data_IF_773018500281
#
_entry.id   IF_773018500281
#
_cell.length_a   1.000
_cell.length_b   1.000
_cell.length_c   1.000
_cell.angle_alpha   90.00
_cell.angle_beta   90.00
_cell.angle_gamma   90.00
#
_symmetry.space_group_name_H-M   'P 1'
#
loop_
_entity.id
_entity.type
_entity.pdbx_description
1 polymer ?
#
# COMPACT_ATOMS: atom_id res chain seq x y z
N UNK A 1 -25.55 -9.21 -15.27
CA UNK A 1 -24.61 -10.48 -15.06
C UNK A 1 -23.06 -10.56 -15.36
N UNK A 2 -22.88 -9.80 -16.48
CA UNK A 2 -21.50 -9.39 -16.66
C UNK A 2 -20.67 -8.88 -15.52
N UNK A 3 -21.14 -7.58 -15.12
CA UNK A 3 -20.63 -6.77 -14.13
C UNK A 3 -20.32 -7.91 -12.65
N UNK A 4 -21.06 -8.50 -12.10
CA UNK A 4 -21.29 -9.25 -11.33
C UNK A 4 -20.39 -10.52 -11.17
N UNK A 5 -20.08 -10.81 -12.48
CA UNK A 5 -19.45 -12.28 -12.79
C UNK A 5 -17.73 -11.45 -12.63
N UNK A 6 -17.70 -10.27 -13.57
CA UNK A 6 -15.94 -9.18 -13.15
C UNK A 6 -15.55 -9.37 -11.31
N UNK A 7 -16.90 -8.88 -10.87
CA UNK A 7 -16.30 -8.27 -9.78
C UNK A 7 -16.31 -9.77 -9.05
N UNK A 8 -16.57 -10.69 -8.68
CA UNK A 8 -16.64 -12.03 -8.22
C UNK A 8 -15.14 -11.98 -8.70
N UNK A 9 -14.55 -12.19 -9.96
CA UNK A 9 -13.71 -12.75 -10.41
C UNK A 9 -12.55 -11.65 -9.67
N UNK A 10 -13.02 -10.59 -9.21
CA UNK A 10 -11.91 -9.59 -8.92
C UNK A 10 -11.69 -9.90 -7.02
N UNK A 11 -12.41 -10.45 -6.87
CA UNK A 11 -12.42 -10.93 -5.01
C UNK A 11 -11.43 -12.17 -5.36
N UNK A 12 -11.87 -13.27 -6.06
CA UNK A 12 -10.95 -14.50 -6.39
C UNK A 12 -9.52 -14.11 -6.45
N UNK A 13 -9.31 -13.39 -7.25
CA UNK A 13 -8.22 -13.10 -7.66
C UNK A 13 -7.37 -12.81 -6.12
N UNK A 14 -8.15 -11.70 -6.00
CA UNK A 14 -7.43 -11.11 -4.64
C UNK A 14 -7.46 -12.05 -3.19
N UNK A 15 -8.31 -13.02 -3.06
CA UNK A 15 -8.59 -14.11 -2.42
C UNK A 15 -7.80 -15.21 -2.59
N UNK A 16 -7.20 -15.45 -3.56
CA UNK A 16 -5.73 -16.31 -3.68
C UNK A 16 -4.89 -15.87 -4.01
N UNK A 17 -4.36 -14.49 -4.14
CA UNK A 17 -3.04 -14.40 -4.49
C UNK A 17 -2.85 -14.27 -5.82
N UNK A 18 -3.83 -14.10 -6.73
CA UNK A 18 -3.46 -14.61 -8.21
C UNK A 18 -2.96 -12.89 -9.10
N UNK A 19 -1.72 -12.71 -9.68
CA UNK A 19 -1.60 -11.21 -9.64
C UNK A 19 -2.14 -11.18 -11.30
N UNK A 20 -1.72 -12.03 -12.00
CA UNK A 20 -2.34 -12.09 -13.33
C UNK A 20 -3.86 -12.15 -13.43
N UNK A 21 -4.81 -12.53 -13.02
CA UNK A 21 -5.99 -12.71 -12.64
C UNK A 21 -6.52 -11.04 -12.06
N UNK A 22 -6.35 -10.59 -11.03
CA UNK A 22 -6.07 -9.13 -10.73
C UNK A 22 -6.00 -8.36 -12.05
N UNK A 23 -5.08 -8.27 -12.29
CA UNK A 23 -4.77 -7.38 -13.53
C UNK A 23 -5.72 -7.74 -14.68
N UNK A 24 -6.13 -8.75 -15.19
CA UNK A 24 -7.22 -9.17 -16.17
C UNK A 24 -8.50 -8.95 -15.30
N UNK A 25 -8.76 -8.81 -14.51
CA UNK A 25 -10.37 -8.68 -13.94
C UNK A 25 -10.41 -6.89 -13.68
N UNK A 26 -9.05 -5.75 -13.26
CA UNK A 26 -9.26 -4.67 -13.25
C UNK A 26 -9.21 -4.04 -14.94
N UNK A 27 -8.86 -4.23 -15.11
CA UNK A 27 -8.92 -3.86 -16.85
C UNK A 27 -10.05 -4.67 -17.29
N UNK A 28 -11.01 -4.99 -17.08
CA UNK A 28 -12.38 -5.72 -17.32
C UNK A 28 -13.51 -4.91 -16.39
N UNK A 29 -13.08 -4.64 -15.16
CA UNK A 29 -13.79 -3.53 -14.14
C UNK A 29 -13.73 -2.07 -14.72
N UNK A 30 -12.72 -1.70 -15.57
CA UNK A 30 -12.14 -0.09 -16.07
C UNK A 30 -13.79 0.48 -16.59
N UNK A 31 -14.59 -0.26 -17.55
CA UNK A 31 -15.35 0.39 -17.79
C UNK A 31 -16.44 0.55 -16.99
N UNK A 32 -17.01 -0.61 -16.30
CA UNK A 32 -17.67 -0.72 -15.19
C UNK A 32 -17.73 0.71 -14.17
N UNK A 33 -16.27 1.25 -13.92
CA UNK A 33 -15.60 2.04 -12.99
C UNK A 33 -16.45 3.36 -13.52
N UNK A 34 -16.08 3.66 -14.96
CA UNK A 34 -16.51 4.62 -15.70
C UNK A 34 -17.87 5.11 -15.41
N UNK A 35 -18.94 3.83 -16.17
CA UNK A 35 -20.32 3.38 -15.79
C UNK A 35 -20.72 4.08 -14.94
N UNK A 36 -19.94 3.45 -13.83
CA UNK A 36 -21.00 3.60 -12.15
C UNK A 36 -20.40 5.36 -12.00
N UNK A 37 -19.66 5.89 -12.64
CA UNK A 37 -19.97 7.40 -12.36
C UNK A 37 -18.54 7.68 -10.93
N UNK A 38 -17.65 6.48 -10.92
CA UNK A 38 -16.63 6.50 -9.82
C UNK A 38 -15.46 7.41 -10.71
N UNK A 39 -15.38 8.66 -11.13
CA UNK A 39 -14.43 9.31 -11.83
C UNK A 39 -13.20 9.64 -11.44
N UNK A 40 -12.83 9.60 -9.98
CA UNK A 40 -11.57 9.60 -9.03
C UNK A 40 -11.16 7.88 -9.99
N UNK A 41 -11.59 7.08 -9.72
CA UNK A 41 -10.94 5.75 -10.18
C UNK A 41 -11.29 5.55 -11.53
N UNK A 42 -11.60 5.78 -12.18
CA UNK A 42 -11.67 5.61 -13.93
C UNK A 42 -10.65 6.95 -14.27
N UNK A 43 -10.46 7.58 -13.44
CA UNK A 43 -8.87 8.22 -13.54
C UNK A 43 -7.76 7.85 -13.22
N UNK A 44 -7.30 6.92 -12.48
CA UNK A 44 -6.39 6.79 -11.71
C UNK A 44 -5.84 5.47 -12.17
N UNK A 45 -7.14 4.33 -12.26
CA UNK A 45 -6.84 3.08 -12.80
C UNK A 45 -6.03 2.86 -13.78
N UNK A 46 -6.11 3.25 -15.24
CA UNK A 46 -5.88 3.14 -16.40
C UNK A 46 -3.95 3.37 -16.12
N UNK A 47 -4.10 4.39 -15.49
CA UNK A 47 -2.24 4.41 -14.89
C UNK A 47 -1.72 3.63 -13.91
N UNK A 48 -2.76 2.86 -13.12
CA UNK A 48 -2.62 1.84 -11.91
C UNK A 48 -1.95 0.67 -12.92
N UNK A 49 -2.71 0.17 -13.97
CA UNK A 49 -3.08 -0.87 -15.07
C UNK A 49 -1.44 -0.86 -15.99
N UNK A 50 -1.49 0.57 -16.02
CA UNK A 50 0.14 0.27 -17.06
C UNK A 50 1.65 0.70 -16.14
N UNK A 51 1.23 1.30 -14.87
CA UNK A 51 2.43 0.66 -14.71
C UNK A 51 2.81 -0.89 -14.01
N UNK A 52 1.48 -1.49 -13.75
CA UNK A 52 1.69 -3.14 -13.09
C UNK A 52 2.04 -4.05 -14.27
N UNK A 53 1.90 -3.63 -15.56
CA UNK A 53 1.59 -4.24 -16.72
C UNK A 53 3.44 -3.91 -17.14
N UNK A 54 4.06 -2.97 -16.14
CA UNK A 54 5.23 -2.17 -16.62
C UNK A 54 6.48 -3.02 -15.76
N UNK A 55 5.97 -3.16 -14.78
CA UNK A 55 6.62 -4.05 -13.76
C UNK A 55 7.47 -4.99 -13.90
N UNK A 56 7.59 -5.46 -14.89
CA UNK A 56 8.19 -6.62 -15.28
C UNK A 56 9.43 -6.34 -16.07
N UNK A 57 9.49 -4.87 -16.37
CA UNK A 57 10.67 -4.06 -17.13
C UNK A 57 11.40 -3.44 -16.28
N UNK A 58 10.65 -2.49 -15.49
CA UNK A 58 11.16 -1.49 -14.66
C UNK A 58 11.72 -2.34 -13.36
N UNK A 59 10.98 -2.73 -12.87
CA UNK A 59 11.28 -3.19 -11.27
C UNK A 59 11.40 -4.84 -11.48
N UNK A 60 11.53 -6.13 -12.33
CA UNK A 60 11.50 -7.33 -11.96
C UNK A 60 11.88 -7.86 -10.66
N UNK A 61 12.94 -7.47 -9.80
CA UNK A 61 12.13 -8.11 -8.52
C UNK A 61 10.88 -7.67 -7.78
N UNK A 62 9.93 -6.73 -7.77
CA UNK A 62 8.80 -6.47 -7.39
C UNK A 62 7.83 -7.24 -8.03
N UNK A 63 7.67 -7.33 -9.23
CA UNK A 63 7.20 -8.11 -10.31
C UNK A 63 7.49 -9.63 -9.59
N UNK A 64 8.38 -10.15 -9.53
CA UNK A 64 8.36 -11.56 -8.90
C UNK A 64 7.72 -11.21 -7.80
N UNK A 65 8.01 -10.86 -6.78
CA UNK A 65 6.94 -10.80 -5.71
C UNK A 65 5.95 -10.82 -6.00
N UNK A 66 5.28 -9.99 -6.82
CA UNK A 66 3.67 -9.33 -6.85
C UNK A 66 2.98 -11.16 -7.33
N UNK A 67 3.99 -11.65 -8.49
CA UNK A 67 3.94 -12.73 -9.31
C UNK A 67 3.68 -13.96 -8.06
N UNK A 68 4.64 -14.27 -6.96
CA UNK A 68 4.60 -15.04 -5.86
C UNK A 68 3.40 -15.04 -5.21
N UNK A 69 2.58 -13.41 -5.12
CA UNK A 69 1.14 -13.48 -4.59
C UNK A 69 1.44 -12.31 -3.42
N UNK A 70 2.43 -11.83 -3.27
CA UNK A 70 3.28 -10.87 -2.33
C UNK A 70 2.56 -8.85 -2.54
N UNK A 71 1.50 -8.98 -3.19
CA UNK A 71 0.70 -7.77 -3.57
C UNK A 71 -0.12 -7.82 -2.25
N UNK A 72 -0.60 -8.99 -1.97
CA UNK A 72 -1.96 -9.68 -0.99
C UNK A 72 -1.78 -9.77 0.50
N UNK A 73 -1.44 -9.32 1.55
CA UNK A 73 -1.97 -9.78 2.72
C UNK A 73 -2.47 -11.24 2.88
N UNK A 74 -2.08 -12.12 4.14
CA UNK A 74 -2.93 -13.07 5.12
C UNK A 74 -2.26 -13.62 5.97
N UNK A 75 -3.69 -13.21 6.70
CA UNK A 75 -3.62 -13.46 8.53
C UNK A 75 -3.50 -14.84 9.08
N UNK A 76 -3.90 -15.67 7.85
CA UNK A 76 -4.09 -17.14 8.30
C UNK A 76 -3.93 -17.96 6.85
N UNK A 77 -2.68 -19.17 7.63
CA UNK A 77 -2.20 -19.90 5.90
C UNK A 77 -3.45 -20.94 5.15
N UNK A 78 -4.94 -20.13 5.02
CA UNK A 78 -6.20 -20.53 4.43
C UNK A 78 -6.00 -20.01 2.88
N UNK A 79 -6.13 -20.98 1.91
CA UNK A 79 -6.26 -20.94 0.96
C UNK A 79 -7.83 -20.15 0.42
N UNK A 80 -7.99 -18.84 0.27
CA UNK A 80 -9.12 -17.95 0.06
C UNK A 80 -8.39 -17.29 1.23
N UNK A 81 -7.83 -16.74 1.36
CA UNK A 81 -7.85 -15.74 2.58
C UNK A 81 -7.00 -14.59 2.65
N UNK A 82 -6.26 -14.30 2.04
CA UNK A 82 -5.79 -13.61 1.26
C UNK A 82 -6.35 -11.95 1.07
N UNK A 83 -5.81 -10.91 2.00
CA UNK A 83 -7.09 -9.66 1.78
C UNK A 83 -6.08 -8.60 0.67
N UNK A 84 -6.61 -7.64 0.09
CA UNK A 84 -6.21 -6.62 0.16
C UNK A 84 -4.97 -5.71 1.03
N UNK A 85 -3.92 -5.18 1.27
CA UNK A 85 -3.32 -4.40 2.04
C UNK A 85 -4.15 -3.80 2.66
N UNK A 86 -4.80 -2.70 2.21
CA UNK A 86 -5.53 -1.46 2.54
C UNK A 86 -6.80 -1.91 3.73
N UNK A 87 -7.52 -3.13 3.34
CA UNK A 87 -8.23 -4.01 4.01
C UNK A 87 -7.72 -4.44 5.72
N UNK A 88 -6.07 -5.05 5.01
CA UNK A 88 -5.59 -5.96 6.08
C UNK A 88 -5.27 -4.63 7.09
N UNK A 89 -4.94 -3.07 6.89
CA UNK A 89 -4.90 -2.08 7.25
C UNK A 89 -5.77 -1.55 7.80
N UNK A 90 -7.18 -1.39 7.49
CA UNK A 90 -8.57 -1.07 8.56
C UNK A 90 -8.67 -1.78 9.27
N UNK A 91 -8.53 -2.97 9.39
CA UNK A 91 -8.95 -4.17 10.29
C UNK A 91 -7.97 -3.97 11.50
N UNK A 92 -6.86 -3.64 10.97
CA UNK A 92 -5.64 -3.45 12.56
C UNK A 92 -5.95 -2.21 13.35
N UNK A 93 -6.37 -0.82 11.95
CA UNK A 93 -6.46 0.13 12.61
C UNK A 93 -8.05 0.08 13.50
N UNK A 94 -8.60 -1.04 12.96
CA UNK A 94 -10.38 -1.11 13.73
C UNK A 94 -9.83 -1.44 15.30
N UNK A 95 -9.04 -3.05 14.69
CA UNK A 95 -8.40 -3.42 16.26
C UNK A 95 -7.40 -2.79 17.08
N UNK A 96 -7.40 -1.88 16.75
CA UNK A 96 -6.39 -1.04 17.68
C UNK A 96 -7.57 0.59 18.29
N UNK A 97 -8.15 0.83 17.71
CA UNK A 97 -9.37 1.58 17.95
C UNK A 97 -10.69 0.94 19.44
N UNK A 98 -10.95 -0.34 19.02
CA UNK A 98 -12.08 -1.06 19.34
C UNK A 98 -13.54 -0.20 19.42
N UNK A 99 -14.64 -0.49 19.63
CA UNK A 99 -15.99 -0.02 19.50
C UNK A 99 -15.99 1.73 19.52
N UNK A 100 -15.43 2.39 19.96
CA UNK A 100 -15.56 3.78 20.16
C UNK A 100 -14.69 5.07 19.13
N UNK A 101 -14.12 4.28 17.80
CA UNK A 101 -14.09 5.47 16.99
C UNK A 101 -12.29 6.31 17.55
N UNK A 102 -11.81 6.55 16.76
CA UNK A 102 -10.52 7.45 16.35
C UNK A 102 -10.44 8.62 16.83
N UNK A 103 -11.41 9.40 16.83
CA UNK A 103 -11.57 11.11 16.76
C UNK A 103 -10.95 11.58 18.01
N UNK A 104 -10.73 10.81 19.34
CA UNK A 104 -10.85 11.16 20.47
C UNK A 104 -9.71 10.49 21.37
N UNK A 105 -8.80 9.44 20.89
CA UNK A 105 -7.84 8.65 21.65
C UNK A 105 -6.24 8.65 21.43
N UNK A 106 -5.82 9.48 21.42
CA UNK A 106 -4.26 9.48 21.18
C UNK A 106 -3.83 9.45 22.83
N UNK A 107 -4.68 9.42 23.79
CA UNK A 107 -4.08 9.44 25.07
C UNK A 107 -5.02 8.08 26.01
N UNK A 108 -5.61 7.05 25.07
CA UNK A 108 -6.49 6.11 25.50
C UNK A 108 -5.00 4.60 25.94
N UNK A 109 -4.62 4.40 27.18
CA UNK A 109 -4.25 3.84 27.73
C UNK A 109 -3.95 2.55 27.15
N UNK A 110 -5.54 1.59 26.48
CA UNK A 110 -6.02 0.43 26.17
C UNK A 110 -5.66 0.69 24.59
N UNK A 111 -5.89 1.60 24.29
CA UNK A 111 -5.47 1.25 22.75
C UNK A 111 -4.28 1.40 22.20
N UNK A 112 -2.95 2.26 23.50
CA UNK A 112 -1.94 2.55 23.18
C UNK A 112 -1.25 1.40 23.47
N UNK A 113 -1.31 0.37 24.60
CA UNK A 113 -1.12 -1.09 24.70
C UNK A 113 -1.09 -1.90 23.75
N UNK A 114 -2.85 -1.91 23.22
CA UNK A 114 -2.99 -2.53 21.93
C UNK A 114 -1.75 -2.52 20.62
N UNK A 115 -1.58 -1.09 20.60
CA UNK A 115 -1.03 -0.75 19.49
C UNK A 115 0.45 -1.49 20.03
N UNK A 116 1.18 -1.52 21.06
CA UNK A 116 2.49 -1.32 21.32
C UNK A 116 2.21 -2.79 21.54
N UNK A 117 1.38 -3.55 21.90
CA UNK A 117 1.44 -5.34 21.57
C UNK A 117 1.70 -5.69 20.45
N UNK A 118 1.08 -5.14 19.07
CA UNK A 118 0.76 -5.37 17.64
C UNK A 118 2.08 -4.80 16.72
N UNK A 119 2.86 -4.14 17.77
CA UNK A 119 4.12 -3.35 17.36
C UNK A 119 4.92 -4.58 17.75
N UNK A 120 4.75 -5.10 19.14
CA UNK A 120 5.74 -6.04 19.64
C UNK A 120 5.36 -7.60 18.60
N UNK A 121 4.51 -8.14 18.19
CA UNK A 121 4.38 -8.92 17.42
C UNK A 121 4.78 -8.94 16.31
N UNK A 122 5.27 -8.04 15.22
CA UNK A 122 5.68 -7.78 14.01
C UNK A 122 7.07 -8.48 14.25
N UNK A 123 7.60 -9.55 13.16
CA UNK A 123 8.95 -10.38 13.61
C UNK A 123 9.91 -9.32 12.71
N UNK A 124 9.61 -8.81 11.87
CA UNK A 124 10.41 -7.81 11.03
C UNK A 124 10.59 -6.27 11.39
N UNK A 125 9.76 -6.03 13.13
CA UNK A 125 10.11 -4.72 13.53
C UNK A 125 11.42 -4.17 13.36
N UNK A 126 12.33 -4.98 13.75
CA UNK A 126 14.13 -4.28 13.86
C UNK A 126 14.06 -3.91 12.29
N UNK A 127 14.15 -5.13 11.53
CA UNK A 127 14.08 -4.25 10.07
C UNK A 127 13.25 -3.14 9.19
N UNK A 128 12.46 -2.90 9.73
CA UNK A 128 11.29 -1.88 9.41
C UNK A 128 11.69 -0.53 10.41
N UNK A 129 12.49 -0.75 10.63
CA UNK A 129 12.88 0.17 12.30
C UNK A 129 14.25 0.78 11.08
N UNK A 130 14.84 -0.30 11.04
CA UNK A 130 15.99 0.00 10.04
C UNK A 130 16.20 1.02 9.10
N UNK A 131 14.79 0.41 8.30
CA UNK A 131 14.65 1.05 6.19
C UNK A 131 14.34 2.09 6.46
N UNK A 132 13.33 2.15 7.65
CA UNK A 132 12.55 3.21 7.70
C UNK A 132 13.55 4.77 8.53
N UNK A 133 14.49 4.30 9.10
CA UNK A 133 15.61 5.40 9.79
C UNK A 133 16.64 5.57 8.57
N UNK A 134 16.89 4.52 7.95
CA UNK A 134 17.55 4.93 6.90
C UNK A 134 16.72 5.16 5.61
N UNK A 135 15.91 5.58 5.46
CA UNK A 135 14.77 6.57 4.27
C UNK A 135 14.94 7.79 5.10
N UNK A 136 14.79 8.01 6.39
CA UNK A 136 14.75 9.13 6.75
C UNK A 136 15.78 10.09 7.48
N UNK A 137 17.13 9.11 7.70
CA UNK A 137 18.86 9.75 7.75
C UNK A 137 19.21 10.35 6.36
N UNK A 138 18.23 9.87 5.23
CA UNK A 138 18.88 10.99 4.18
C UNK A 138 18.50 11.89 4.02
N UNK A 139 19.53 12.81 3.83
CA UNK A 139 18.82 14.30 3.86
C UNK A 139 17.72 14.69 2.71
N UNK A 140 17.17 15.13 3.70
CA UNK A 140 15.58 15.28 3.08
C UNK A 140 15.84 15.73 1.62
N UNK A 141 15.80 15.85 0.36
CA UNK A 141 15.72 16.34 -0.84
C UNK A 141 14.32 17.28 -0.48
N UNK A 142 14.78 18.62 -0.83
CA UNK A 142 13.24 19.21 -0.53
C UNK A 142 12.84 19.25 -1.89
N UNK A 143 11.55 18.24 -2.57
CA UNK A 143 11.38 18.29 -3.48
C UNK A 143 10.57 19.62 -4.18
N UNK A 144 11.22 20.15 -5.05
CA UNK A 144 9.78 21.92 -5.58
C UNK A 144 9.27 21.30 -6.52
N UNK A 145 8.25 20.98 -6.44
CA UNK A 145 7.13 20.15 -7.50
C UNK A 145 6.90 21.57 -7.96
N UNK A 146 7.79 22.48 -9.37
CA UNK A 146 7.18 23.32 -10.14
C UNK A 146 7.75 23.37 -11.57
N UNK A 147 9.11 22.74 -11.65
CA UNK A 147 9.81 23.04 -12.80
C UNK A 147 10.50 21.91 -13.54
N UNK A 148 10.39 20.85 -12.90
CA UNK A 148 10.84 19.34 -14.07
C UNK A 148 12.23 19.37 -14.45
N UNK A 149 13.39 20.03 -13.95
CA UNK A 149 14.68 19.69 -13.93
C UNK A 149 15.11 19.64 -12.44
N UNK A 150 16.25 18.59 -12.63
CA UNK A 150 16.86 17.97 -11.37
C UNK A 150 17.89 18.27 -11.09
N UNK A 151 18.45 19.93 -10.61
CA UNK A 151 20.20 19.86 -10.39
C UNK A 151 20.34 20.13 -8.70
N UNK A 152 21.30 19.32 -8.91
CA UNK A 152 22.01 18.73 -6.86
C UNK A 152 22.85 20.19 -6.69
N UNK A 153 22.33 20.91 -5.44
CA UNK A 153 23.47 22.15 -5.53
C UNK A 153 24.03 21.59 -4.20
N UNK A 154 25.57 22.01 -4.41
CA UNK A 154 26.50 21.62 -2.68
C UNK A 154 26.11 22.39 -1.85
N UNK A 155 26.34 21.28 -0.30
CA UNK A 155 25.92 21.87 0.44
C UNK A 155 26.86 23.54 0.71
N UNK A 156 26.47 24.42 1.91
CA UNK A 156 27.13 25.94 2.14
C UNK A 156 27.17 25.45 3.64
N UNK A 157 28.73 25.40 4.24
CA UNK A 157 29.67 25.29 5.51
C UNK A 157 28.63 25.84 6.35
N UNK A 158 28.66 25.16 7.46
CA UNK A 158 28.13 26.04 8.53
C UNK A 158 28.59 26.73 9.52
N UNK A 159 28.25 27.74 9.99
CA UNK A 159 28.99 28.88 11.34
C UNK A 159 28.84 28.06 12.31
N UNK A 160 29.75 27.52 12.72
CA UNK A 160 30.03 27.17 14.43
C UNK A 160 29.93 28.52 15.37
N UNK A 161 28.52 28.42 16.27
CA UNK A 161 28.81 29.41 16.94
C UNK A 161 29.32 28.51 18.35
N UNK A 162 29.96 29.61 19.24
CA UNK A 162 30.91 28.80 20.51
C UNK A 162 29.85 29.33 21.58
#
# INVERSE_FOLDING_TARGET
MEFELTELHFVKANRTACFDLHLETLEQLLPWIFALDHTNYARDLPIHLRDMYSLKYMHPAVHKEFTEGRFVGQKTHRNFSCLALDQMHEQLICTIKGDGGIIDRKEDPEALRRARCLREQNPNRNLLESEISAVTASPTADVNILDGTFTVQAPRPGTAST
#
